data_IF_305267843451
#
_entry.id   IF_305267843451
#
_cell.length_a   1.000
_cell.length_b   1.000
_cell.length_c   1.000
_cell.angle_alpha   90.00
_cell.angle_beta   90.00
_cell.angle_gamma   90.00
#
_symmetry.space_group_name_H-M   'P 1'
#
loop_
_entity.id
_entity.type
_entity.pdbx_description
1 polymer ?
#
# COMPACT_ATOMS: atom_id res chain seq x y z
N UNK A 1 -5.15 24.58 -34.20
CA UNK A 1 -6.50 24.49 -34.03
C UNK A 1 -5.96 23.98 -32.44
N UNK A 2 -5.28 24.29 -31.05
CA UNK A 2 -4.85 24.04 -30.11
C UNK A 2 -6.28 23.52 -29.01
N UNK A 3 -6.43 22.33 -28.93
CA UNK A 3 -7.75 22.13 -27.87
C UNK A 3 -7.80 21.89 -26.72
N UNK A 4 -6.62 23.22 -26.17
CA UNK A 4 -5.96 23.18 -24.56
C UNK A 4 -6.61 24.42 -23.96
N UNK A 5 -7.52 24.94 -24.50
CA UNK A 5 -8.68 26.48 -23.67
C UNK A 5 -9.64 26.28 -23.33
N UNK A 6 -10.08 24.97 -23.32
CA UNK A 6 -11.57 25.34 -22.66
C UNK A 6 -11.36 24.80 -20.90
N UNK A 7 -11.64 25.41 -20.07
CA UNK A 7 -11.46 24.61 -18.97
C UNK A 7 -12.36 24.05 -17.96
N UNK A 8 -13.72 23.74 -19.39
CA UNK A 8 -14.94 23.07 -18.69
C UNK A 8 -13.86 21.01 -19.47
N UNK A 9 -12.97 20.92 -20.70
CA UNK A 9 -12.13 20.02 -20.29
C UNK A 9 -11.15 19.64 -19.03
N UNK A 10 -11.13 20.61 -18.45
CA UNK A 10 -9.58 20.45 -16.88
C UNK A 10 -11.07 19.99 -15.65
N UNK A 11 -11.86 20.48 -15.93
CA UNK A 11 -12.87 20.28 -14.63
C UNK A 11 -13.50 19.03 -15.38
N UNK A 12 -14.06 18.61 -16.35
CA UNK A 12 -14.32 16.98 -16.59
C UNK A 12 -12.96 15.99 -16.39
N UNK A 13 -11.79 16.32 -16.89
CA UNK A 13 -10.78 15.50 -15.98
C UNK A 13 -10.36 15.32 -14.76
N UNK A 14 -10.82 16.36 -14.05
CA UNK A 14 -10.70 16.13 -12.98
C UNK A 14 -11.48 15.34 -12.12
N UNK A 15 -13.07 15.97 -12.68
CA UNK A 15 -14.32 15.35 -12.68
C UNK A 15 -14.35 13.89 -12.53
N UNK A 16 -14.16 13.48 -13.80
CA UNK A 16 -13.94 11.74 -14.35
C UNK A 16 -12.79 11.05 -13.86
N UNK A 17 -12.36 11.58 -12.32
CA UNK A 17 -11.92 10.40 -10.84
C UNK A 17 -12.64 10.40 -10.14
N UNK A 18 -14.18 10.91 -10.06
CA UNK A 18 -15.20 10.29 -9.26
C UNK A 18 -15.99 9.00 -9.40
N UNK A 19 -15.72 8.10 -8.44
CA UNK A 19 -16.16 6.67 -7.85
C UNK A 19 -16.95 6.02 -8.92
N UNK A 20 -16.37 5.33 -10.04
CA UNK A 20 -16.91 3.36 -9.84
C UNK A 20 -15.32 2.83 -9.58
N UNK A 21 -15.22 2.36 -9.14
CA UNK A 21 -13.61 2.26 -8.64
C UNK A 21 -13.18 1.32 -7.55
N UNK A 22 -12.95 1.46 -6.52
CA UNK A 22 -12.76 1.01 -4.97
C UNK A 22 -12.84 2.17 -4.21
N UNK A 23 -13.67 0.49 -2.60
CA UNK A 23 -13.54 1.56 -1.69
C UNK A 23 -12.45 2.51 -0.94
N UNK A 24 -11.61 2.38 -1.50
CA UNK A 24 -9.79 3.34 -1.31
C UNK A 24 -8.87 2.99 -1.96
N UNK A 25 -8.17 3.67 -1.56
CA UNK A 25 -6.52 3.42 -2.53
C UNK A 25 -5.54 3.68 -1.71
N UNK A 26 -4.69 2.94 -2.17
CA UNK A 26 -3.25 2.97 -1.36
C UNK A 26 -2.67 4.61 -1.59
N UNK A 27 -2.72 5.18 -2.69
CA UNK A 27 -2.51 6.32 -2.59
C UNK A 27 -3.00 7.25 -2.23
N UNK A 28 -3.94 7.53 -1.79
CA UNK A 28 -4.95 8.42 -0.94
C UNK A 28 -4.03 8.73 0.42
N UNK A 29 -3.85 10.34 0.62
CA UNK A 29 -2.73 10.99 1.63
C UNK A 29 -3.47 10.67 3.04
N UNK A 30 -4.54 10.11 3.13
CA UNK A 30 -5.06 9.83 4.48
C UNK A 30 -4.70 8.45 4.60
N UNK A 31 -5.14 7.23 3.72
CA UNK A 31 -4.49 6.47 3.69
C UNK A 31 -3.22 6.01 3.98
N UNK A 32 -2.75 6.72 3.07
CA UNK A 32 -0.93 6.59 3.75
C UNK A 32 -0.76 7.21 4.83
N UNK A 33 -1.55 8.30 5.42
CA UNK A 33 -0.68 8.69 6.77
C UNK A 33 -1.23 7.52 7.55
N UNK A 34 -2.15 6.71 7.54
CA UNK A 34 -2.48 5.95 8.82
C UNK A 34 -1.77 4.94 8.49
N UNK A 35 -1.20 4.29 7.66
CA UNK A 35 -0.45 3.22 7.37
C UNK A 35 1.27 4.02 7.63
N UNK A 36 1.59 4.87 7.59
CA UNK A 36 2.75 5.20 7.88
C UNK A 36 2.82 5.63 9.64
N UNK A 37 1.50 6.24 10.53
CA UNK A 37 1.23 6.00 11.62
C UNK A 37 1.37 4.34 12.13
N UNK A 38 0.89 3.65 11.53
CA UNK A 38 0.77 2.50 12.01
C UNK A 38 2.46 1.84 11.82
N UNK A 39 3.31 2.15 10.53
CA UNK A 39 4.76 1.68 10.90
C UNK A 39 5.34 2.19 11.86
N UNK A 40 4.94 3.32 12.59
CA UNK A 40 5.56 4.06 13.71
C UNK A 40 5.26 3.20 15.19
N UNK A 41 4.00 2.90 15.39
CA UNK A 41 3.10 2.17 16.66
C UNK A 41 4.08 1.09 16.22
N UNK A 42 4.25 0.32 15.10
CA UNK A 42 4.74 -1.48 14.85
C UNK A 42 6.56 -1.34 15.06
N UNK A 43 7.12 -0.11 15.22
CA UNK A 43 8.83 -0.31 14.99
C UNK A 43 8.82 -0.64 13.43
N UNK A 44 8.35 -0.69 12.53
CA UNK A 44 8.58 -1.20 11.13
C UNK A 44 9.28 0.25 10.34
N UNK A 45 10.00 -0.18 9.09
CA UNK A 45 10.71 0.75 7.99
C UNK A 45 9.09 0.44 7.18
N UNK A 46 8.50 1.80 6.22
CA UNK A 46 7.83 1.73 5.63
C UNK A 46 8.17 2.41 4.04
N UNK A 47 8.11 1.57 2.99
CA UNK A 47 8.62 2.20 2.20
C UNK A 47 7.50 2.49 0.97
N UNK A 48 7.70 3.26 0.47
CA UNK A 48 6.66 3.20 -1.11
C UNK A 48 7.32 3.71 -2.33
N UNK A 49 6.91 2.51 -3.11
CA UNK A 49 7.71 2.32 -4.30
C UNK A 49 6.52 2.55 -5.70
N UNK A 50 6.99 3.21 -6.52
CA UNK A 50 6.49 3.52 -7.97
C UNK A 50 6.83 2.96 -9.16
N UNK A 51 6.87 1.87 -9.80
CA UNK A 51 7.68 1.61 -10.63
C UNK A 51 6.49 1.15 -11.86
N UNK A 52 6.52 1.45 -13.27
CA UNK A 52 5.39 1.22 -14.58
C UNK A 52 4.48 1.36 -14.13
N UNK A 53 3.92 2.56 -13.61
CA UNK A 53 2.52 3.21 -13.14
C UNK A 53 1.82 2.83 -11.76
N UNK A 54 2.59 1.39 -11.18
CA UNK A 54 1.91 1.00 -10.00
C UNK A 54 2.66 1.15 -8.96
N UNK A 55 1.71 1.04 -8.25
CA UNK A 55 1.98 1.81 -6.43
C UNK A 55 2.32 0.46 -5.52
N UNK A 56 3.54 -0.06 -4.83
CA UNK A 56 3.65 -0.75 -4.11
C UNK A 56 4.44 -0.15 -2.41
N UNK A 57 3.96 -0.23 -1.43
CA UNK A 57 3.64 -0.22 0.09
C UNK A 57 4.95 -1.31 0.74
N UNK A 58 5.78 -1.34 1.14
CA UNK A 58 6.08 -2.55 2.02
C UNK A 58 6.56 -2.26 3.50
N UNK A 59 6.34 -2.95 4.29
CA UNK A 59 6.48 -3.28 5.63
C UNK A 59 7.77 -3.68 5.87
N UNK A 60 9.01 -3.14 6.50
CA UNK A 60 9.96 -4.50 7.16
C UNK A 60 10.28 -4.16 8.79
N UNK A 61 10.44 -4.88 9.63
CA UNK A 61 10.44 -5.29 10.60
C UNK A 61 12.24 -4.42 10.78
N UNK A 62 12.37 -3.18 11.57
CA UNK A 62 13.56 -2.84 11.94
C UNK A 62 14.75 -3.52 12.77
N UNK A 63 13.95 -4.26 13.37
CA UNK A 63 14.55 -5.59 14.42
C UNK A 63 15.58 -6.56 13.32
N UNK A 64 14.55 -6.98 12.16
CA UNK A 64 15.13 -7.61 11.63
C UNK A 64 15.90 -7.47 10.73
N UNK A 65 15.94 -6.07 9.72
CA UNK A 65 16.47 -5.59 8.91
C UNK A 65 17.96 -5.40 9.38
N UNK A 66 18.27 -4.78 10.66
CA UNK A 66 19.34 -4.50 11.12
C UNK A 66 20.40 -5.58 11.20
N UNK A 67 19.70 -7.03 11.60
CA UNK A 67 20.09 -8.37 12.24
C UNK A 67 20.51 -8.80 10.64
N UNK A 68 19.72 -8.97 9.94
CA UNK A 68 19.91 -9.59 8.61
C UNK A 68 20.78 -8.72 7.51
N UNK A 69 21.23 -7.30 7.79
CA UNK A 69 21.96 -6.98 6.78
C UNK A 69 20.91 -6.71 5.93
N UNK A 70 19.51 -6.32 5.97
CA UNK A 70 18.67 -5.47 5.11
C UNK A 70 17.86 -6.57 4.01
N UNK A 71 18.11 -7.61 5.12
CA UNK A 71 17.58 -9.41 3.85
C UNK A 71 16.41 -9.71 5.15
N UNK A 72 15.63 -9.07 5.26
CA UNK A 72 14.26 -9.62 6.27
C UNK A 72 13.34 -9.42 5.24
N UNK A 73 12.34 -10.59 6.68
CA UNK A 73 10.91 -10.32 6.27
C UNK A 73 10.26 -9.02 5.38
N UNK A 74 9.31 -8.69 4.59
CA UNK A 74 8.93 -7.86 3.94
C UNK A 74 7.36 -8.33 3.49
N UNK A 75 6.86 -7.34 3.95
CA UNK A 75 5.42 -7.32 3.85
C UNK A 75 4.65 -6.29 2.27
N UNK A 76 4.86 -6.49 1.29
CA UNK A 76 4.23 -6.07 0.74
C UNK A 76 2.68 -5.57 -0.20
N UNK A 77 2.17 -4.54 -0.75
CA UNK A 77 1.04 -3.79 -0.78
C UNK A 77 1.01 -3.63 -1.72
N UNK A 78 0.08 -4.03 -2.56
CA UNK A 78 0.08 -3.37 -4.49
C UNK A 78 -1.31 -3.41 -4.85
N UNK A 79 -2.03 -2.09 -5.06
CA UNK A 79 -3.04 -1.20 -5.30
C UNK A 79 -3.40 -2.54 -6.71
N UNK A 80 -4.72 -3.09 -6.23
CA UNK A 80 -4.76 -3.71 -7.72
C UNK A 80 -6.59 -3.30 -8.57
N UNK A 81 -6.72 -2.16 -8.12
CA UNK A 81 -8.05 -1.47 -8.69
C UNK A 81 -8.98 -2.03 -7.27
N UNK A 82 -10.03 -2.90 -7.43
CA UNK A 82 -10.99 -3.38 -6.49
C UNK A 82 -10.19 -4.63 -5.00
N UNK A 83 -9.14 -4.82 -5.79
CA UNK A 83 -8.16 -5.54 -4.32
C UNK A 83 -7.00 -4.75 -4.41
N UNK A 84 -6.47 -5.46 -2.95
CA UNK A 84 -5.00 -4.77 -2.68
C UNK A 84 -4.53 -6.55 -2.94
N UNK A 85 -2.98 -6.56 -3.59
CA UNK A 85 -2.68 -7.94 -3.22
C UNK A 85 -1.56 -7.18 -1.73
N UNK A 86 -1.89 -8.59 -1.05
CA UNK A 86 -0.61 -8.81 -0.32
C UNK A 86 0.63 -10.09 -0.22
N UNK A 87 1.54 -9.49 -0.25
CA UNK A 87 2.63 -10.28 -0.36
C UNK A 87 3.87 -10.31 0.64
N UNK A 88 4.28 -11.81 1.32
CA UNK A 88 5.16 -11.99 2.38
C UNK A 88 6.04 -12.32 1.18
N UNK A 89 7.50 -11.68 0.92
CA UNK A 89 8.73 -11.77 0.65
C UNK A 89 9.85 -12.24 2.24
N UNK A 90 10.68 -13.18 1.81
CA UNK A 90 11.74 -13.17 2.20
C UNK A 90 12.64 -13.23 1.71
N UNK A 91 13.80 -12.13 1.97
CA UNK A 91 15.37 -12.70 0.51
C UNK A 91 14.62 -12.49 -0.56
N UNK A 92 13.43 -10.80 -1.05
CA UNK A 92 12.98 -10.60 -2.26
C UNK A 92 12.21 -11.46 -3.14
N UNK A 93 11.77 -13.07 -2.51
CA UNK A 93 11.36 -14.08 -2.98
C UNK A 93 9.68 -13.98 -2.42
N UNK A 94 9.19 -13.93 -3.37
CA UNK A 94 7.42 -14.40 -2.65
C UNK A 94 7.49 -15.88 -1.52
N UNK A 95 6.84 -15.46 -0.81
CA UNK A 95 6.70 -16.89 0.45
C UNK A 95 5.29 -17.19 0.58
N UNK A 96 4.13 -16.18 0.41
CA UNK A 96 2.61 -16.26 0.53
C UNK A 96 1.70 -14.92 -0.55
N UNK A 97 1.27 -14.84 -0.63
CA UNK A 97 0.17 -14.05 -1.41
C UNK A 97 -1.26 -13.91 -0.89
N UNK A 98 -1.84 -13.42 -0.50
CA UNK A 98 -3.39 -12.94 -0.59
C UNK A 98 -3.60 -12.00 -1.45
N UNK A 99 -5.15 -12.21 -2.09
CA UNK A 99 -5.56 -11.02 -2.48
C UNK A 99 -6.92 -10.38 -1.71
N UNK A 100 -7.13 -9.02 -1.25
CA UNK A 100 -8.09 -8.46 -0.13
C UNK A 100 -8.99 -7.95 -1.15
N UNK A 101 -10.21 -8.44 -1.14
CA UNK A 101 -10.97 -7.29 -1.53
C UNK A 101 -11.64 -6.09 -1.34
N UNK A 102 -11.46 -4.63 -1.75
CA UNK A 102 -11.21 -3.77 -0.79
C UNK A 102 -12.96 -3.13 -0.57
N UNK A 103 -13.50 -3.35 1.15
CA UNK A 103 -14.76 -3.12 1.36
C UNK A 103 -14.72 -1.54 2.08
N UNK A 104 -14.20 -1.53 2.90
CA UNK A 104 -13.63 -0.37 3.98
C UNK A 104 -12.02 -0.08 4.40
N UNK A 105 -11.54 0.95 4.50
CA UNK A 105 -10.17 1.17 4.89
C UNK A 105 -9.89 0.98 6.29
N UNK A 106 -10.62 1.57 7.16
CA UNK A 106 -10.37 1.01 9.01
C UNK A 106 -10.43 -0.55 8.74
N UNK A 107 -11.67 -1.31 8.15
CA UNK A 107 -11.15 -2.88 8.58
C UNK A 107 -10.02 -3.17 7.93
N UNK A 108 -9.48 -3.05 6.62
CA UNK A 108 -8.41 -3.03 6.07
C UNK A 108 -7.02 -2.77 7.09
N UNK A 109 -7.09 -1.76 7.51
CA UNK A 109 -5.77 -0.75 8.43
C UNK A 109 -5.74 -1.90 9.78
N UNK A 110 -7.00 -2.48 10.17
CA UNK A 110 -7.42 -3.40 11.35
C UNK A 110 -6.89 -4.98 10.91
N UNK A 111 -7.16 -5.35 9.87
CA UNK A 111 -6.43 -6.15 9.16
C UNK A 111 -5.20 -6.39 8.91
N UNK A 112 -4.20 -5.47 8.13
CA UNK A 112 -3.26 -5.26 8.32
C UNK A 112 -2.42 -5.20 9.35
N UNK A 113 -2.47 -4.68 10.13
CA UNK A 113 -2.03 -4.30 11.57
C UNK A 113 -1.84 -5.82 11.99
N UNK A 114 -2.64 -6.58 12.17
CA UNK A 114 -2.59 -7.70 12.65
C UNK A 114 -1.85 -8.27 11.90
N UNK A 115 -1.64 -8.64 10.63
CA UNK A 115 -0.74 -9.09 9.63
C UNK A 115 0.46 -8.92 9.87
N UNK A 116 0.30 -7.84 10.06
CA UNK A 116 2.28 -7.10 9.92
C UNK A 116 2.87 -7.70 11.62
N UNK A 117 2.30 -7.34 12.40
CA UNK A 117 2.20 -8.01 14.06
C UNK A 117 2.27 -9.52 13.83
N UNK A 118 2.25 -10.25 13.05
CA UNK A 118 1.72 -12.27 13.05
C UNK A 118 3.42 -11.92 12.52
N UNK A 119 3.75 -11.51 10.98
CA UNK A 119 4.74 -11.79 10.36
C UNK A 119 5.90 -10.95 10.48
N UNK A 120 5.88 -9.82 10.88
CA UNK A 120 7.13 -8.87 10.92
C UNK A 120 7.76 -8.58 12.77
N UNK A 121 6.59 -8.55 14.05
CA UNK A 121 7.12 -8.06 14.64
C UNK A 121 6.86 -9.89 15.67
N UNK A 122 6.37 -10.66 15.85
CA UNK A 122 6.23 -12.22 16.40
C UNK A 122 6.90 -13.21 15.94
N UNK A 123 7.62 -13.00 14.50
CA UNK A 123 8.10 -14.24 13.43
C UNK A 123 9.71 -14.44 14.19
#
# INVERSE_FOLDING_TARGET
MNMATNPLMWNAMLVNSSTHGSAFSLNDGQCVSMLMKMALDLDLTLSYHKRRGDIELCFESNRTAEKSGGRGKVLCLSDMGREIRVIERVNGTPTDTEMWTKTDFNQFHWAIRGKCQKVLVKS
#
